data_IF_483298625427
#
_entry.id   IF_483298625427
#
_cell.length_a   1.000
_cell.length_b   1.000
_cell.length_c   1.000
_cell.angle_alpha   90.00
_cell.angle_beta   90.00
_cell.angle_gamma   90.00
#
_symmetry.space_group_name_H-M   'P 1'
#
loop_
_entity.id
_entity.type
_entity.pdbx_description
1 polymer ?
#
# COMPACT_ATOMS: atom_id res chain seq x y z
N UNK A 1 -6.17 8.03 -17.74
CA UNK A 1 -5.41 7.50 -17.16
C UNK A 1 -5.86 7.97 -15.58
N UNK A 2 -5.65 7.22 -14.33
CA UNK A 2 -6.17 7.48 -13.24
C UNK A 2 -4.92 8.01 -12.39
N UNK A 3 -4.94 9.66 -11.39
CA UNK A 3 -3.62 10.23 -11.42
C UNK A 3 -4.36 10.66 -9.98
N UNK A 4 -3.08 10.13 -8.96
CA UNK A 4 -2.70 10.24 -7.68
C UNK A 4 -1.89 11.06 -6.99
N UNK A 5 -1.91 10.76 -5.65
CA UNK A 5 -0.63 11.52 -5.08
C UNK A 5 -0.16 10.59 -3.73
N UNK A 6 1.24 10.90 -3.58
CA UNK A 6 1.78 10.06 -2.53
C UNK A 6 2.84 11.41 -1.80
N UNK A 7 2.59 10.92 -0.33
CA UNK A 7 3.80 11.24 0.42
C UNK A 7 4.55 10.81 1.35
N UNK A 8 5.77 11.54 1.51
CA UNK A 8 6.34 10.92 2.60
C UNK A 8 6.65 11.91 3.93
N UNK A 9 5.79 11.32 4.84
CA UNK A 9 5.78 12.62 5.98
C UNK A 9 7.09 12.42 6.64
N UNK A 10 8.49 13.09 7.16
CA UNK A 10 9.39 13.13 7.33
C UNK A 10 9.67 14.62 8.05
N UNK A 11 10.66 14.84 9.15
CA UNK A 11 11.12 16.30 9.47
C UNK A 11 11.33 15.95 10.81
N UNK A 12 12.04 16.71 11.50
CA UNK A 12 13.14 16.86 12.47
C UNK A 12 11.72 18.37 13.36
N UNK A 13 10.63 18.54 13.39
CA UNK A 13 9.67 18.93 13.49
C UNK A 13 8.43 18.52 14.39
N UNK A 14 8.05 18.80 15.23
CA UNK A 14 6.70 18.53 15.84
C UNK A 14 5.75 17.56 15.01
N UNK A 15 5.30 16.33 15.24
CA UNK A 15 4.68 15.88 13.65
C UNK A 15 3.23 15.90 13.71
N UNK A 16 2.87 16.86 14.35
CA UNK A 16 1.71 17.71 14.51
C UNK A 16 1.48 18.36 13.52
N UNK A 17 2.40 19.32 12.90
CA UNK A 17 2.18 20.57 11.99
C UNK A 17 2.04 19.30 10.61
N UNK A 18 3.51 18.93 10.82
CA UNK A 18 3.86 17.75 9.73
C UNK A 18 2.21 16.86 8.79
N UNK A 19 1.37 16.76 9.72
CA UNK A 19 0.43 15.23 9.40
C UNK A 19 -0.79 16.50 9.55
N UNK A 20 -1.35 18.24 9.84
CA UNK A 20 -2.06 18.92 9.21
C UNK A 20 -1.77 19.14 7.99
N UNK A 21 -0.49 19.43 7.61
CA UNK A 21 -0.04 20.00 6.18
C UNK A 21 -0.78 18.67 5.05
N UNK A 22 -0.26 17.42 5.57
CA UNK A 22 -0.62 16.74 4.61
C UNK A 22 -2.35 16.11 4.84
N UNK A 23 -2.86 15.94 5.94
CA UNK A 23 -4.24 16.02 5.61
C UNK A 23 -5.52 17.19 4.93
N UNK A 24 -4.38 18.69 5.30
CA UNK A 24 -5.52 19.60 4.20
C UNK A 24 -4.74 19.35 2.69
N UNK A 25 -3.70 19.25 2.21
CA UNK A 25 -3.12 17.86 0.99
C UNK A 25 -4.64 17.38 0.57
N UNK A 26 -4.35 15.82 1.37
CA UNK A 26 -5.08 15.36 0.70
C UNK A 26 -6.55 15.63 0.39
N UNK A 27 -7.09 16.54 1.89
CA UNK A 27 -8.81 17.21 1.30
C UNK A 27 -8.54 18.03 0.28
N UNK A 28 -7.71 19.04 -0.06
CA UNK A 28 -7.55 19.43 -1.34
C UNK A 28 -7.71 18.72 -2.71
N UNK A 29 -7.06 17.09 -2.62
CA UNK A 29 -6.71 17.03 -4.06
C UNK A 29 -8.15 16.28 -4.11
N UNK A 30 -8.70 15.57 -2.77
CA UNK A 30 -10.24 15.61 -2.95
C UNK A 30 -11.38 16.30 -3.62
N UNK A 31 -10.68 17.46 -3.23
CA UNK A 31 -11.31 18.29 -3.89
C UNK A 31 -11.07 18.76 -5.48
N UNK A 32 -10.23 18.92 -5.85
CA UNK A 32 -9.51 18.54 -7.00
C UNK A 32 -10.06 17.39 -8.13
N UNK A 33 -10.45 16.44 -7.60
CA UNK A 33 -10.78 15.33 -8.15
C UNK A 33 -9.42 13.82 -8.38
N UNK A 34 -8.11 14.11 -7.52
CA UNK A 34 -7.52 13.07 -7.71
C UNK A 34 -7.88 12.08 -7.17
N UNK A 35 -7.40 10.91 -7.76
CA UNK A 35 -8.11 9.42 -8.04
C UNK A 35 -7.79 8.92 -6.70
N UNK A 36 -6.41 9.02 -6.09
CA UNK A 36 -5.71 8.22 -4.93
C UNK A 36 -4.81 9.34 -3.95
N UNK A 37 -5.10 9.12 -3.04
CA UNK A 37 -3.94 9.77 -1.62
C UNK A 37 -3.29 8.07 -1.29
N UNK A 38 -1.70 8.26 -1.38
CA UNK A 38 -0.86 7.52 -1.22
C UNK A 38 0.06 8.22 0.23
N UNK A 39 -0.24 7.44 1.62
CA UNK A 39 1.03 7.89 2.52
C UNK A 39 1.80 6.88 2.99
N UNK A 40 3.23 7.13 3.18
CA UNK A 40 4.16 6.10 3.02
C UNK A 40 4.00 5.62 4.58
N UNK A 41 4.69 4.67 4.29
CA UNK A 41 5.25 4.45 6.26
C UNK A 41 6.49 4.43 6.15
N UNK A 42 7.23 5.41 7.16
CA UNK A 42 8.38 5.92 7.49
C UNK A 42 9.00 5.76 8.65
N UNK A 43 10.08 5.15 8.70
CA UNK A 43 11.17 4.38 9.77
C UNK A 43 11.89 5.61 10.00
N UNK A 44 12.72 5.03 11.18
CA UNK A 44 14.01 5.97 11.52
C UNK A 44 13.85 7.15 12.20
N UNK A 45 15.13 8.33 12.48
CA UNK A 45 14.97 9.24 12.87
C UNK A 45 14.11 10.75 13.00
N UNK A 46 14.43 10.75 11.52
CA UNK A 46 12.86 11.59 11.25
C UNK A 46 11.40 10.95 10.57
N UNK A 47 10.94 9.53 11.21
CA UNK A 47 10.24 8.84 10.92
C UNK A 47 8.39 9.96 11.46
N UNK A 48 7.84 9.84 10.76
CA UNK A 48 6.66 11.06 11.51
C UNK A 48 5.09 9.88 11.05
N UNK A 49 5.72 9.49 9.96
CA UNK A 49 4.19 8.61 10.25
C UNK A 49 4.71 6.90 9.62
N UNK A 50 5.10 6.15 11.01
CA UNK A 50 4.79 4.75 11.42
C UNK A 50 3.67 3.81 10.61
N UNK A 51 2.66 4.37 10.80
CA UNK A 51 1.42 3.74 10.66
C UNK A 51 0.08 4.59 9.76
N UNK A 52 0.66 4.64 8.38
CA UNK A 52 -0.24 4.95 7.53
C UNK A 52 -1.48 4.59 7.37
N UNK A 53 -1.88 3.57 7.69
CA UNK A 53 -3.13 3.01 8.03
C UNK A 53 -4.10 3.85 8.85
N UNK A 54 -3.54 4.12 10.09
CA UNK A 54 -3.83 5.07 11.06
C UNK A 54 -4.06 6.38 10.89
N UNK A 55 -3.15 6.95 10.10
CA UNK A 55 -3.22 8.05 9.74
C UNK A 55 -4.27 8.10 8.49
N UNK A 56 -4.11 7.64 7.03
CA UNK A 56 -5.45 7.78 6.20
C UNK A 56 -7.00 7.33 6.91
N UNK A 57 -7.41 6.42 7.76
CA UNK A 57 -8.57 6.36 8.56
C UNK A 57 -9.10 7.72 9.07
N UNK A 58 -8.08 8.86 9.65
CA UNK A 58 -8.27 9.93 9.98
C UNK A 58 -8.55 11.09 8.43
N UNK A 59 -7.80 11.10 7.88
CA UNK A 59 -7.94 11.68 6.26
C UNK A 59 -9.34 10.43 5.99
N UNK A 60 -10.25 9.69 5.40
CA UNK A 60 -10.95 9.14 5.82
C UNK A 60 -12.06 10.14 6.50
N UNK A 61 -12.13 11.06 7.44
CA UNK A 61 -13.02 11.48 8.33
C UNK A 61 -13.57 12.95 7.25
N UNK A 62 -12.34 13.25 6.22
CA UNK A 62 -12.62 14.77 5.56
C UNK A 62 -12.29 14.79 4.40
N UNK A 63 -12.59 13.50 4.00
CA UNK A 63 -12.20 13.39 2.25
C UNK A 63 -13.73 12.30 2.04
N UNK A 64 -14.32 12.74 0.59
CA UNK A 64 -15.58 12.03 0.15
C UNK A 64 -15.20 10.73 -1.05
N UNK A 65 -14.00 11.25 -1.82
CA UNK A 65 -14.18 10.37 -2.98
C UNK A 65 -12.75 9.75 -3.18
N UNK A 66 -11.88 10.17 -2.47
CA UNK A 66 -10.21 9.72 -3.10
C UNK A 66 -10.35 8.71 -2.74
N UNK A 67 -9.49 8.01 -2.78
CA UNK A 67 -9.03 6.21 -2.59
C UNK A 67 -7.82 6.68 -1.43
N UNK A 68 -8.00 5.86 -0.66
CA UNK A 68 -6.66 6.04 0.83
C UNK A 68 -5.84 4.56 0.57
N UNK A 69 -4.44 4.88 0.19
CA UNK A 69 -3.78 3.91 0.33
C UNK A 69 -2.49 3.95 1.21
N UNK A 70 -2.61 2.75 1.39
CA UNK A 70 -1.21 2.84 2.84
C UNK A 70 0.17 2.22 1.93
N UNK A 71 1.06 3.15 1.60
CA UNK A 71 1.84 3.04 0.65
C UNK A 71 3.51 2.21 1.71
N UNK A 72 3.92 1.42 1.22
CA UNK A 72 5.06 1.15 1.86
C UNK A 72 5.46 0.48 2.95
N UNK A 73 3.87 -0.40 3.00
CA UNK A 73 3.42 -0.73 3.99
C UNK A 73 4.66 -1.90 4.87
N UNK A 74 5.47 -2.16 5.83
CA UNK A 74 6.47 -2.61 6.22
C UNK A 74 6.03 -4.14 6.95
N UNK A 75 6.47 -5.55 6.39
CA UNK A 75 6.00 -6.49 7.18
C UNK A 75 6.92 -7.25 8.28
N UNK A 76 8.23 -6.66 8.05
CA UNK A 76 9.12 -6.96 8.88
C UNK A 76 9.15 -6.93 10.34
N UNK A 77 8.92 -8.08 11.40
CA UNK A 77 8.60 -7.81 12.78
C UNK A 77 6.75 -7.39 12.79
N UNK A 78 6.16 -7.64 11.87
CA UNK A 78 4.60 -7.28 12.05
C UNK A 78 4.19 -8.57 12.40
N UNK A 79 3.13 -8.41 12.94
CA UNK A 79 1.95 -9.52 13.07
C UNK A 79 1.04 -9.43 12.06
N UNK A 80 0.93 -10.33 10.79
CA UNK A 80 0.22 -10.78 9.82
C UNK A 80 -1.31 -10.39 9.98
N UNK A 81 -1.68 -11.09 10.95
CA UNK A 81 -3.05 -10.85 11.16
C UNK A 81 -3.39 -9.45 11.50
N UNK A 82 -2.66 -8.60 12.58
CA UNK A 82 -3.19 -7.02 12.70
C UNK A 82 -2.39 -6.47 11.31
N UNK A 83 -1.55 -6.63 10.63
CA UNK A 83 -1.83 -6.17 9.06
C UNK A 83 -2.61 -6.31 7.90
N UNK A 84 -3.68 -7.26 7.90
CA UNK A 84 -4.76 -7.41 7.84
C UNK A 84 -5.63 -6.64 8.21
N UNK A 85 -6.15 -6.60 9.46
CA UNK A 85 -6.89 -5.74 10.43
C UNK A 85 -6.92 -4.15 10.30
N UNK A 86 -5.58 -3.71 9.90
CA UNK A 86 -5.23 -2.49 10.27
C UNK A 86 -6.12 -2.21 8.70
N UNK A 87 -5.47 -2.63 7.39
CA UNK A 87 -6.14 -2.73 5.87
C UNK A 87 -7.50 -2.25 6.06
N UNK A 88 -8.65 -3.69 6.62
CA UNK A 88 -9.84 -3.48 7.18
C UNK A 88 -10.47 -2.22 7.66
N UNK A 89 -9.86 -2.29 8.54
CA UNK A 89 -10.16 -0.87 9.39
C UNK A 89 -10.01 0.56 8.59
N UNK A 90 -9.11 0.64 7.47
CA UNK A 90 -8.96 1.81 6.60
C UNK A 90 -10.08 1.82 5.75
N UNK A 91 -10.38 0.53 5.25
CA UNK A 91 -11.58 0.48 3.84
C UNK A 91 -12.75 0.65 4.89
N UNK A 92 -13.25 -0.06 5.61
CA UNK A 92 -14.44 0.27 6.94
C UNK A 92 -14.61 1.82 6.65
N UNK A 93 -13.74 2.27 7.72
CA UNK A 93 -14.11 3.94 8.24
C UNK A 93 -13.62 4.54 6.88
N UNK A 94 -13.42 4.65 5.40
CA UNK A 94 -13.31 5.33 4.10
C UNK A 94 -14.61 4.56 3.55
N UNK A 95 -15.42 3.85 3.76
CA UNK A 95 -16.17 3.62 2.91
C UNK A 95 -16.26 2.85 1.63
N UNK A 96 -15.61 1.75 1.55
CA UNK A 96 -14.51 1.16 0.91
C UNK A 96 -13.36 1.44 -0.10
N UNK A 97 -13.38 2.79 0.73
CA UNK A 97 -11.77 3.46 -0.41
C UNK A 97 -10.39 3.08 0.18
N UNK A 98 -10.35 2.21 1.01
CA UNK A 98 -9.25 1.46 1.56
C UNK A 98 -8.65 0.77 0.57
N UNK A 99 -6.86 1.03 0.59
CA UNK A 99 -6.07 0.03 0.36
C UNK A 99 -4.55 -0.38 0.82
N UNK A 100 -3.45 -0.94 0.02
CA UNK A 100 -2.33 -1.15 0.77
C UNK A 100 -1.24 -1.32 -0.55
N UNK A 101 0.21 -0.92 0.06
CA UNK A 101 1.14 -1.08 -0.82
C UNK A 101 2.20 -1.67 -0.36
N UNK A 102 2.14 -3.12 -0.20
CA UNK A 102 3.27 -3.46 0.71
C UNK A 102 5.16 -2.90 0.25
N UNK A 103 5.99 -3.01 0.98
CA UNK A 103 7.33 -2.83 0.16
C UNK A 103 7.94 -4.44 0.06
N UNK A 104 8.96 -4.14 -1.22
CA UNK A 104 9.28 -5.62 -1.39
C UNK A 104 10.50 -6.10 0.16
N UNK A 105 10.56 -7.37 -0.01
CA UNK A 105 11.81 -8.12 0.51
C UNK A 105 12.92 -7.34 0.59
N UNK A 106 13.26 -6.70 -0.35
CA UNK A 106 14.92 -6.32 -0.89
C UNK A 106 14.58 -5.17 0.39
N UNK A 107 13.83 -3.99 0.27
CA UNK A 107 13.65 -2.66 0.95
C UNK A 107 13.42 -2.58 2.22
N UNK A 108 13.17 -3.71 2.50
CA UNK A 108 12.91 -4.13 3.81
C UNK A 108 13.83 -5.38 4.87
N UNK A 109 15.13 -5.44 3.73
CA UNK A 109 16.09 -6.39 4.20
C UNK A 109 15.40 -7.66 4.96
N UNK A 110 14.30 -8.88 4.37
CA UNK A 110 14.23 -9.45 4.48
C UNK A 110 14.05 -10.70 3.61
N UNK A 111 13.45 -11.96 3.49
CA UNK A 111 13.60 -12.68 2.25
C UNK A 111 12.12 -12.30 1.30
N UNK A 112 11.87 -12.28 0.30
CA UNK A 112 11.38 -11.90 -0.81
C UNK A 112 9.76 -12.81 -0.02
N UNK A 113 9.47 -13.81 -0.14
CA UNK A 113 8.51 -15.22 0.34
C UNK A 113 7.99 -14.58 1.45
N UNK A 114 8.78 -13.68 2.22
CA UNK A 114 8.34 -13.53 3.25
C UNK A 114 7.00 -12.70 3.47
N UNK A 115 7.13 -11.42 2.68
CA UNK A 115 6.45 -10.58 2.20
C UNK A 115 5.00 -11.31 1.45
N UNK A 116 5.76 -12.13 0.70
CA UNK A 116 4.75 -13.16 -0.39
C UNK A 116 3.14 -13.81 0.37
N UNK A 117 3.71 -14.23 1.72
CA UNK A 117 3.03 -15.08 2.28
C UNK A 117 2.49 -13.91 3.56
N UNK A 118 2.53 -12.88 3.62
CA UNK A 118 2.02 -12.03 4.31
C UNK A 118 0.56 -11.62 3.38
N UNK A 119 1.13 -10.74 2.15
CA UNK A 119 0.02 -10.60 1.34
C UNK A 119 -0.97 -11.70 0.69
N UNK A 120 -0.33 -13.07 0.76
CA UNK A 120 -1.42 -14.57 0.20
C UNK A 120 -2.24 -14.61 1.19
N UNK A 121 -1.87 -14.30 2.88
CA UNK A 121 -2.60 -14.15 4.05
C UNK A 121 -3.31 -13.10 4.12
N UNK A 122 -3.19 -12.24 4.06
CA UNK A 122 -4.09 -11.19 3.88
C UNK A 122 -4.95 -10.95 3.00
N UNK A 123 -5.07 -11.20 1.88
CA UNK A 123 -5.85 -11.58 0.42
C UNK A 123 -6.98 -12.77 1.25
N UNK A 124 -6.31 -13.91 1.76
CA UNK A 124 -7.41 -15.19 2.37
C UNK A 124 -7.58 -14.60 3.51
N UNK A 125 -7.63 -14.19 4.29
CA UNK A 125 -7.60 -13.54 5.74
C UNK A 125 -9.20 -12.21 5.53
N UNK A 126 -9.25 -11.56 4.33
CA UNK A 126 -10.30 -10.75 3.95
C UNK A 126 -11.56 -11.57 3.27
N UNK A 127 -11.66 -12.39 2.45
CA UNK A 127 -12.24 -13.20 1.77
C UNK A 127 -12.87 -14.65 1.92
N UNK A 128 -12.40 -15.06 3.61
CA UNK A 128 -12.70 -16.43 3.83
C UNK A 128 -13.06 -15.88 5.32
N UNK A 129 -14.53 -17.28 5.86
CA UNK A 129 -14.70 -16.90 7.20
C UNK A 129 -13.59 -17.88 8.52
N UNK A 130 -12.93 -18.84 7.51
CA UNK A 130 -12.37 -19.43 8.62
C UNK A 130 -10.95 -19.63 8.07
N UNK A 131 -9.81 -18.72 8.90
CA UNK A 131 -8.40 -18.69 8.44
C UNK A 131 -7.20 -19.89 8.64
N UNK A 132 -7.07 -20.86 7.84
CA UNK A 132 -5.58 -21.48 8.80
C UNK A 132 -4.58 -21.46 7.45
N UNK A 133 -3.78 -20.38 7.78
CA UNK A 133 -2.43 -20.65 6.78
C UNK A 133 -0.97 -20.94 7.58
N UNK A 134 -0.08 -22.02 6.30
CA UNK A 134 1.15 -22.51 6.83
C UNK A 134 1.73 -22.97 5.99
N UNK A 135 2.51 -21.49 5.87
CA UNK A 135 3.43 -21.19 4.95
C UNK A 135 5.18 -21.72 5.91
N UNK A 136 6.30 -20.92 5.29
CA UNK A 136 7.28 -21.19 5.94
C UNK A 136 7.81 -20.04 6.61
N UNK A 137 7.46 -19.06 6.32
CA UNK A 137 7.55 -17.00 7.15
C UNK A 137 5.80 -17.53 7.98
N UNK A 138 4.56 -17.44 7.57
CA UNK A 138 3.46 -17.11 8.42
C UNK A 138 2.64 -18.64 8.42
N UNK A 139 2.73 -18.53 10.30
CA UNK A 139 1.61 -19.47 10.36
C UNK A 139 0.45 -18.84 11.31
N UNK A 140 -1.01 -19.33 10.86
CA UNK A 140 -1.93 -18.70 11.64
C UNK A 140 -2.75 -19.95 11.48
N UNK A 141 -4.02 -20.19 12.95
CA UNK A 141 -3.23 -19.75 14.04
C UNK A 141 -1.35 -20.69 14.12
N UNK A 142 -0.87 -19.28 14.95
CA UNK A 142 0.60 -20.06 15.26
C UNK A 142 0.89 -21.56 16.24
N UNK A 143 0.04 -21.55 16.96
CA UNK A 143 0.12 -22.64 17.37
C UNK A 143 -1.59 -23.76 17.44
N UNK A 144 -1.23 -25.15 17.05
CA UNK A 144 -2.42 -26.17 16.44
C UNK A 144 -2.99 -26.61 17.75
N UNK A 145 -3.62 -27.42 18.20
CA UNK A 145 -3.92 -28.13 19.12
C UNK A 145 -2.76 -29.16 19.60
N UNK A 146 -1.60 -29.52 18.65
CA UNK A 146 -1.13 -30.61 18.89
C UNK A 146 -0.12 -30.57 19.34
N UNK A 147 0.32 -28.45 18.90
CA UNK A 147 1.32 -27.76 19.13
C UNK A 147 1.61 -26.68 19.66
N UNK A 148 0.19 -27.00 20.85
CA UNK A 148 0.02 -25.94 22.14
C UNK A 148 1.06 -26.44 23.27
N UNK A 149 1.78 -25.78 23.81
CA UNK A 149 2.33 -26.46 25.11
C UNK A 149 1.30 -26.70 26.07
N UNK A 150 1.37 -28.23 26.14
CA UNK A 150 0.59 -29.52 27.19
C UNK A 150 1.26 -29.13 29.01
N UNK A 151 0.67 -27.09 29.19
CA UNK A 151 0.94 -26.86 30.15
C UNK A 151 -0.49 -27.20 30.98
N UNK A 152 -0.82 -26.93 31.98
CA UNK A 152 -1.93 -26.62 32.96
C UNK A 152 -2.76 -25.15 31.99
N UNK A 153 -4.04 -25.44 31.50
CA UNK A 153 -4.78 -24.28 31.16
C UNK A 153 -4.22 -22.87 32.22
N UNK A 154 -3.38 -22.11 31.52
CA UNK A 154 -3.48 -20.61 32.49
C UNK A 154 -4.13 -19.91 32.53
N UNK A 155 -5.32 -20.02 33.75
CA UNK A 155 -6.11 -19.43 34.10
C UNK A 155 -5.85 -18.10 35.19
N UNK A 156 -6.24 -16.80 34.74
CA UNK A 156 -5.53 -15.85 35.19
C UNK A 156 -5.91 -15.76 36.58
N UNK A 157 -5.30 -15.79 37.37
CA UNK A 157 -6.10 -15.11 38.60
C UNK A 157 -5.96 -13.88 38.72
N UNK A 158 -6.95 -13.87 39.79
CA UNK A 158 -7.55 -11.73 39.95
C UNK A 158 -6.19 -10.93 40.19
N UNK A 159 -6.32 -9.77 39.31
CA UNK A 159 -5.65 -9.32 39.32
C UNK A 159 -4.23 -9.22 38.35
N UNK A 160 -4.32 -10.40 37.89
CA UNK A 160 -3.08 -10.75 36.41
C UNK A 160 -3.65 -10.44 35.11
N UNK A 161 -2.89 -9.48 34.17
CA UNK A 161 -3.40 -9.03 33.61
C UNK A 161 -2.92 -9.74 32.30
N UNK A 162 -3.25 -10.86 31.54
CA UNK A 162 -3.02 -11.63 30.42
C UNK A 162 -3.98 -11.08 29.27
N UNK A 163 -3.35 -10.86 27.94
CA UNK A 163 -4.19 -10.25 26.87
C UNK A 163 -5.15 -11.44 26.28
N UNK A 164 -6.45 -11.34 25.80
CA UNK A 164 -7.00 -11.99 25.20
C UNK A 164 -6.90 -13.03 23.90
N UNK A 165 -5.74 -12.28 23.37
CA UNK A 165 -5.41 -13.46 22.10
C UNK A 165 -4.57 -14.85 23.01
N UNK A 166 -3.99 -14.66 24.18
CA UNK A 166 -3.34 -15.62 25.02
C UNK A 166 -4.74 -16.75 25.31
N UNK A 167 -5.57 -15.92 25.86
CA UNK A 167 -6.40 -16.77 26.18
C UNK A 167 -7.62 -17.79 24.98
N UNK A 168 -7.58 -16.89 23.80
CA UNK A 168 -7.80 -17.20 22.69
C UNK A 168 -6.88 -18.51 22.58
N UNK A 169 -5.83 -18.51 21.91
CA UNK A 169 -4.59 -19.30 21.74
C UNK A 169 -4.60 -20.68 22.64
N UNK A 170 -4.93 -20.23 24.14
CA UNK A 170 -4.78 -21.46 25.25
C UNK A 170 -6.01 -22.27 25.40
N UNK A 171 -7.08 -21.82 24.47
CA UNK A 171 -8.53 -22.38 24.91
C UNK A 171 -8.94 -22.99 23.79
N UNK A 172 -8.18 -22.61 22.43
CA UNK A 172 -9.15 -22.72 21.03
C UNK A 172 -8.29 -24.05 20.60
N UNK A 173 -9.34 -25.17 20.54
CA UNK A 173 -8.64 -26.20 20.08
C UNK A 173 -9.41 -25.83 18.28
N UNK A 174 -9.56 -25.07 17.85
CA UNK A 174 -10.07 -25.04 16.89
C UNK A 174 -8.53 -24.77 15.72
N UNK A 175 -8.59 -25.41 14.53
CA UNK A 175 -7.14 -25.16 13.64
C UNK A 175 -7.26 -24.10 12.55
N UNK A 176 -8.70 -23.24 12.81
CA UNK A 176 -8.80 -21.82 12.15
C UNK A 176 -9.29 -20.94 13.03
N UNK A 177 -8.95 -19.81 12.69
CA UNK A 177 -9.41 -18.43 13.47
C UNK A 177 -10.06 -17.79 12.25
N UNK A 178 -10.91 -16.91 13.03
CA UNK A 178 -11.45 -15.19 11.63
C UNK A 178 -11.43 -14.23 12.16
N UNK A 179 -10.95 -13.65 11.18
CA UNK A 179 -10.86 -12.28 10.85
C UNK A 179 -12.20 -11.66 10.95
N UNK A 180 -12.30 -10.59 12.09
CA UNK A 180 -13.55 -9.54 12.03
C UNK A 180 -12.98 -8.71 12.76
N UNK A 181 -13.50 -7.25 11.74
CA UNK A 181 -14.79 -7.02 11.22
C UNK A 181 -13.90 -7.65 9.71
N UNK A 182 -14.86 -8.27 8.73
CA UNK A 182 -14.71 -8.10 7.25
C UNK A 182 -14.32 -6.76 6.29
N UNK A 183 -12.92 -6.40 5.64
CA UNK A 183 -13.45 -5.20 4.85
C UNK A 183 -14.79 -4.88 3.80
N UNK A 184 -15.12 -3.62 3.61
CA UNK A 184 -16.64 -3.90 2.60
C UNK A 184 -15.98 -3.35 1.28
N UNK A 185 -14.56 -3.86 0.95
CA UNK A 185 -14.20 -4.15 -0.21
C UNK A 185 -14.42 -5.40 -0.52
N UNK A 186 -15.13 -6.33 -1.46
CA UNK A 186 -14.67 -7.43 -1.76
C UNK A 186 -13.84 -7.87 -2.41
N UNK A 187 -13.11 -7.05 -2.50
CA UNK A 187 -11.66 -7.06 -3.47
C UNK A 187 -10.64 -6.03 -2.62
N UNK A 188 -10.28 -5.73 -1.34
CA UNK A 188 -9.08 -4.73 -1.03
C UNK A 188 -7.75 -4.53 -2.07
N UNK A 189 -7.41 -3.31 -2.58
CA UNK A 189 -6.65 -2.93 -3.21
C UNK A 189 -5.42 -3.22 -2.81
N UNK A 190 -4.75 -3.94 -4.05
CA UNK A 190 -3.48 -4.70 -2.77
C UNK A 190 -2.29 -4.56 -3.58
N UNK A 191 -1.10 -4.20 -3.48
CA UNK A 191 -0.35 -3.52 -4.43
C UNK A 191 1.31 -4.11 -3.68
N UNK A 192 2.13 -4.27 -4.28
CA UNK A 192 4.00 -4.25 -4.05
C UNK A 192 4.89 -4.01 -4.63
N UNK A 193 5.66 -3.12 -3.96
CA UNK A 193 6.78 -2.71 -5.08
C UNK A 193 7.32 -3.87 -5.85
N UNK A 194 8.01 -3.96 -6.92
CA UNK A 194 8.57 -4.38 -7.76
C UNK A 194 9.78 -4.20 -8.08
N UNK A 195 10.97 -3.67 -6.92
CA UNK A 195 12.10 -3.13 -6.90
C UNK A 195 13.37 -4.51 -7.12
N UNK A 196 12.59 -5.45 -6.69
CA UNK A 196 13.61 -7.23 -6.50
C UNK A 196 12.25 -7.75 -7.68
N UNK A 197 13.17 -8.55 -8.42
CA UNK A 197 12.92 -9.81 -9.46
C UNK A 197 11.96 -10.75 -9.13
N UNK A 198 12.20 -11.50 -7.89
CA UNK A 198 11.58 -12.58 -7.16
C UNK A 198 9.75 -11.97 -7.04
N UNK A 199 9.73 -10.84 -6.15
CA UNK A 199 8.82 -10.20 -5.62
C UNK A 199 7.79 -9.74 -7.18
N UNK A 200 8.77 -9.29 -8.36
CA UNK A 200 7.76 -8.86 -9.27
C UNK A 200 7.23 -10.49 -9.94
N UNK A 201 8.21 -11.23 -10.18
CA UNK A 201 7.76 -12.45 -11.10
C UNK A 201 6.53 -13.11 -9.92
N UNK A 202 7.03 -13.31 -8.77
CA UNK A 202 5.87 -13.96 -7.88
C UNK A 202 4.50 -12.92 -7.79
N UNK A 203 4.61 -11.54 -7.86
CA UNK A 203 3.47 -10.43 -8.19
C UNK A 203 2.57 -11.03 -9.33
N UNK A 204 3.61 -11.05 -10.59
CA UNK A 204 3.06 -11.16 -11.88
C UNK A 204 2.17 -12.49 -12.12
N UNK A 205 2.59 -13.64 -11.47
CA UNK A 205 1.72 -15.47 -11.15
C UNK A 205 1.02 -14.94 -10.15
N UNK A 206 1.07 -14.21 -9.59
CA UNK A 206 -0.42 -14.63 -8.19
C UNK A 206 -1.40 -13.06 -8.54
N UNK A 207 -1.27 -12.15 -9.16
CA UNK A 207 -2.15 -11.18 -9.84
C UNK A 207 -2.34 -10.25 -8.82
N UNK A 208 -0.86 -9.72 -8.13
CA UNK A 208 -0.72 -8.88 -7.28
C UNK A 208 -0.49 -7.07 -8.06
N UNK A 209 -0.95 -6.22 -8.24
CA UNK A 209 -1.23 -5.41 -8.66
C UNK A 209 0.51 -4.81 -8.26
N UNK A 210 1.51 -4.42 -9.36
CA UNK A 210 2.28 -3.96 -9.33
C UNK A 210 2.92 -2.31 -8.92
N UNK A 211 3.65 -1.89 -8.37
CA UNK A 211 3.98 -0.77 -7.69
C UNK A 211 5.09 0.06 -7.99
N UNK A 212 5.35 0.61 -8.76
CA UNK A 212 6.87 1.31 -9.29
C UNK A 212 6.93 2.32 -8.63
N UNK A 213 8.16 2.44 -7.72
CA UNK A 213 7.71 3.84 -6.57
C UNK A 213 9.18 4.44 -7.65
N UNK A 214 9.28 5.48 -6.43
CA UNK A 214 10.20 6.37 -6.93
C UNK A 214 11.75 6.15 -6.77
N UNK A 215 11.95 5.14 -6.20
CA UNK A 215 13.63 5.32 -6.22
C UNK A 215 13.97 4.57 -7.23
N UNK A 216 12.98 4.04 -8.34
CA UNK A 216 13.22 3.28 -9.95
C UNK A 216 13.09 4.57 -10.99
N UNK A 217 14.40 4.66 -11.98
CA UNK A 217 13.68 5.65 -12.80
C UNK A 217 12.83 5.31 -13.27
N UNK A 218 12.29 6.31 -14.73
CA UNK A 218 11.24 5.79 -15.55
C UNK A 218 11.75 4.88 -17.03
N UNK A 219 12.63 4.43 -16.71
CA UNK A 219 12.92 3.36 -17.87
C UNK A 219 13.37 2.53 -17.10
N UNK A 220 13.79 1.85 -16.10
CA UNK A 220 13.41 0.79 -15.42
C UNK A 220 12.36 0.43 -14.78
N UNK A 221 11.18 1.98 -14.13
CA UNK A 221 9.92 1.33 -14.11
C UNK A 221 9.40 0.83 -15.23
N UNK A 222 9.45 1.67 -16.55
CA UNK A 222 9.13 0.80 -17.76
C UNK A 222 9.28 -0.45 -17.71
N UNK A 223 11.36 -1.12 -17.67
CA UNK A 223 11.29 -1.91 -18.23
C UNK A 223 10.74 -3.30 -17.43
N UNK A 224 10.63 -3.31 -16.10
CA UNK A 224 10.13 -3.97 -15.05
C UNK A 224 8.65 -4.03 -15.32
N UNK A 225 7.47 -3.28 -14.96
CA UNK A 225 6.49 -3.37 -15.64
C UNK A 225 5.71 -4.05 -17.16
N UNK A 226 6.83 -3.93 -17.84
CA UNK A 226 6.99 -4.68 -18.96
C UNK A 226 6.95 -6.08 -18.87
N UNK A 227 8.29 -6.86 -17.98
CA UNK A 227 8.54 -7.74 -17.27
C UNK A 227 7.31 -8.59 -17.17
N UNK A 228 6.44 -7.53 -15.89
CA UNK A 228 5.32 -8.40 -15.44
C UNK A 228 4.25 -8.45 -16.16
N UNK A 229 4.17 -7.86 -16.94
CA UNK A 229 3.45 -8.00 -18.33
C UNK A 229 3.48 -9.17 -18.83
N UNK A 230 4.62 -9.32 -19.21
CA UNK A 230 4.84 -10.06 -20.24
C UNK A 230 5.08 -11.85 -19.23
N UNK A 231 5.58 -11.84 -17.81
CA UNK A 231 4.91 -13.11 -17.11
C UNK A 231 3.33 -13.50 -16.89
N UNK A 232 2.45 -12.51 -16.62
CA UNK A 232 1.56 -12.62 -16.36
C UNK A 232 0.63 -13.01 -17.46
N UNK A 233 0.62 -12.79 -18.40
CA UNK A 233 0.61 -12.75 -20.12
C UNK A 233 1.07 -14.75 -19.79
N UNK A 234 1.96 -15.24 -20.23
CA UNK A 234 2.37 -16.11 -19.81
C UNK A 234 2.01 -17.38 -18.96
N UNK A 235 1.07 -17.11 -17.96
CA UNK A 235 0.28 -17.61 -17.01
C UNK A 235 -1.37 -17.54 -17.36
N UNK A 236 -1.59 -16.81 -18.65
CA UNK A 236 -3.04 -17.03 -19.07
C UNK A 236 -3.61 -15.45 -18.52
N UNK A 237 -3.16 -15.03 -17.95
CA UNK A 237 -3.46 -13.63 -16.95
C UNK A 237 -4.33 -12.42 -18.62
N UNK A 238 -4.44 -12.97 -19.36
CA UNK A 238 -4.26 -11.84 -20.30
C UNK A 238 -5.97 -10.88 -20.08
N UNK A 239 -6.27 -9.90 -19.86
CA UNK A 239 -7.11 -8.90 -19.68
C UNK A 239 -7.45 -8.97 -18.57
N UNK A 240 -6.89 -9.48 -17.80
CA UNK A 240 -7.10 -9.20 -15.91
C UNK A 240 -6.26 -7.65 -15.97
N UNK A 241 -7.27 -6.29 -15.42
CA UNK A 241 -6.75 -5.41 -15.89
C UNK A 241 -6.11 -5.19 -13.80
N UNK A 242 -4.73 -5.42 -14.11
CA UNK A 242 -4.01 -5.00 -13.51
C UNK A 242 -3.52 -3.71 -13.50
N UNK A 243 -3.73 -3.28 -12.11
CA UNK A 243 -3.35 -1.71 -11.79
C UNK A 243 -2.23 -1.48 -11.36
N UNK A 244 -1.57 -1.27 -12.79
CA UNK A 244 -0.31 -1.11 -12.78
C UNK A 244 -0.22 0.39 -11.93
N UNK A 245 0.65 0.76 -11.32
CA UNK A 245 1.24 1.82 -10.54
C UNK A 245 2.28 2.78 -10.79
N UNK A 246 2.62 3.74 -11.95
CA UNK A 246 4.05 4.10 -11.46
C UNK A 246 4.18 5.64 -10.78
N UNK A 247 4.80 5.82 -9.75
CA UNK A 247 4.92 7.12 -8.95
C UNK A 247 6.48 7.47 -9.08
N UNK A 248 6.49 8.92 -9.44
CA UNK A 248 7.12 9.70 -9.83
C UNK A 248 7.67 11.11 -9.30
N UNK A 249 8.38 11.96 -8.72
CA UNK A 249 8.53 13.25 -9.04
C UNK A 249 7.75 14.05 -10.29
N UNK A 250 7.44 15.72 -9.87
CA UNK A 250 7.26 15.96 -10.57
C UNK A 250 7.80 17.94 -10.35
N UNK A 251 8.12 18.50 -11.32
CA UNK A 251 8.74 19.73 -11.23
C UNK A 251 8.24 20.37 -12.09
N UNK A 252 7.00 21.29 -11.85
CA UNK A 252 6.46 22.33 -12.81
C UNK A 252 7.18 23.52 -13.05
N UNK A 253 7.64 23.43 -14.29
CA UNK A 253 8.46 24.67 -14.77
C UNK A 253 10.01 24.11 -14.18
N UNK A 254 10.38 23.14 -13.73
CA UNK A 254 11.80 22.97 -12.97
C UNK A 254 12.37 21.51 -14.81
N UNK A 255 13.30 21.07 -14.34
CA UNK A 255 14.48 20.19 -15.13
C UNK A 255 14.03 18.76 -14.79
N UNK A 256 13.60 18.54 -15.76
CA UNK A 256 13.31 16.74 -16.05
C UNK A 256 14.81 16.04 -15.33
N UNK A 257 14.38 14.85 -14.91
CA UNK A 257 15.92 14.72 -14.61
C UNK A 257 15.29 12.74 -14.52
N UNK A 258 16.09 11.39 -14.55
CA UNK A 258 15.64 9.94 -14.64
C UNK A 258 14.74 9.87 -13.78
N UNK A 259 14.23 10.70 -12.35
CA UNK A 259 13.01 10.48 -11.71
C UNK A 259 12.15 11.68 -11.49
N UNK A 260 12.45 12.46 -12.17
CA UNK A 260 11.40 13.52 -12.31
C UNK A 260 10.85 14.35 -13.50
N UNK A 261 9.44 13.85 -13.47
CA UNK A 261 9.33 14.49 -14.91
C UNK A 261 8.86 16.35 -14.70
N UNK A 262 9.45 16.68 -15.57
CA UNK A 262 9.93 18.25 -15.47
C UNK A 262 9.63 19.56 -16.83
N UNK A 263 8.94 20.40 -16.54
CA UNK A 263 8.94 21.03 -18.13
C UNK A 263 8.04 22.38 -17.99
N UNK A 264 7.51 22.39 -18.78
CA UNK A 264 5.70 23.12 -19.30
C UNK A 264 5.24 21.96 -18.80
N UNK A 265 3.54 22.35 -18.05
CA UNK A 265 2.70 21.56 -18.04
C UNK A 265 2.11 20.62 -19.57
N UNK A 266 2.89 21.30 -20.56
CA UNK A 266 2.44 20.43 -21.64
C UNK A 266 3.31 19.31 -21.85
N UNK A 267 4.53 19.22 -21.31
CA UNK A 267 5.61 18.67 -21.43
C UNK A 267 5.50 17.06 -20.84
N UNK A 268 5.32 17.95 -19.39
CA UNK A 268 4.93 17.16 -18.14
C UNK A 268 3.51 16.23 -18.50
N UNK A 269 2.72 16.14 -19.24
CA UNK A 269 1.80 15.82 -19.59
C UNK A 269 1.79 14.56 -20.94
N UNK A 270 2.55 14.92 -21.74
CA UNK A 270 3.13 14.05 -22.92
C UNK A 270 3.75 12.84 -21.77
N UNK A 271 5.11 13.79 -21.39
CA UNK A 271 6.26 12.64 -21.07
C UNK A 271 5.22 11.29 -19.72
N UNK A 272 4.36 12.12 -19.27
CA UNK A 272 3.69 10.99 -18.59
C UNK A 272 2.91 9.90 -19.27
N UNK A 273 2.08 10.44 -19.98
CA UNK A 273 1.34 9.73 -21.32
C UNK A 273 2.02 8.52 -22.04
N UNK A 274 3.75 9.20 -22.08
CA UNK A 274 4.18 8.05 -23.28
C UNK A 274 4.91 7.20 -22.27
N UNK A 275 5.29 7.22 -20.83
CA UNK A 275 5.50 6.69 -19.92
C UNK A 275 3.91 5.54 -19.70
N UNK A 276 3.25 5.84 -19.36
CA UNK A 276 1.96 5.31 -19.13
C UNK A 276 1.49 4.24 -20.37
N UNK A 277 1.62 4.98 -21.71
CA UNK A 277 1.66 3.77 -22.78
C UNK A 277 2.69 2.72 -22.99
N UNK A 278 3.66 3.11 -23.14
CA UNK A 278 5.17 2.21 -22.55
C UNK A 278 4.80 1.33 -21.66
N UNK A 279 4.43 1.48 -20.10
CA UNK A 279 4.50 0.27 -19.25
C UNK A 279 2.81 -0.46 -19.40
N UNK A 280 1.96 0.31 -19.99
CA UNK A 280 0.06 -0.09 -19.70
C UNK A 280 0.17 0.16 -18.16
N UNK A 281 0.76 1.28 -17.88
CA UNK A 281 0.00 2.02 -16.24
C UNK A 281 -1.94 2.50 -17.04
N UNK A 282 -2.15 2.06 -15.63
CA UNK A 282 -3.32 2.38 -15.69
C UNK A 282 -3.11 3.80 -14.93
N UNK A 283 -2.11 3.88 -13.49
CA UNK A 283 -1.96 4.82 -12.46
C UNK A 283 -0.91 5.85 -12.35
N UNK A 284 -0.88 6.82 -12.30
CA UNK A 284 0.83 7.69 -12.02
C UNK A 284 0.36 8.24 -10.93
N UNK A 285 1.14 7.98 -9.94
CA UNK A 285 1.47 8.83 -8.82
C UNK A 285 2.38 9.94 -8.93
N UNK A 286 2.18 11.34 -7.95
CA UNK A 286 2.79 11.86 -7.68
C UNK A 286 3.59 12.26 -6.76
N UNK A 287 4.67 12.17 -6.43
CA UNK A 287 5.02 12.43 -5.22
C UNK A 287 5.44 13.52 -4.27
N UNK A 288 4.62 13.95 -4.03
CA UNK A 288 4.10 15.72 -3.82
C UNK A 288 4.82 16.26 -2.24
N UNK A 289 5.28 17.47 -2.66
CA UNK A 289 6.22 17.63 -0.94
C UNK A 289 5.38 18.79 -0.36
N UNK A 290 4.53 18.35 0.85
CA UNK A 290 3.62 19.79 1.39
C UNK A 290 4.32 20.67 1.12
N UNK A 291 4.07 21.75 0.78
CA UNK A 291 4.57 23.30 1.81
C UNK A 291 4.76 24.47 0.19
N UNK A 292 4.55 23.83 -1.14
CA UNK A 292 4.46 24.78 -2.22
C UNK A 292 2.94 24.95 -2.69
N UNK A 293 2.13 26.00 -2.30
CA UNK A 293 1.35 26.79 -2.28
C UNK A 293 1.00 26.89 -3.93
N UNK A 294 -0.43 26.33 -4.00
CA UNK A 294 -0.85 26.00 -5.56
C UNK A 294 -0.78 25.07 -6.73
N UNK A 295 0.11 24.28 -6.31
CA UNK A 295 1.00 23.57 -7.14
C UNK A 295 -0.05 22.35 -7.58
N UNK A 296 -0.89 22.22 -6.70
CA UNK A 296 -1.53 20.83 -6.40
C UNK A 296 -3.05 21.32 -8.05
N UNK A 297 -3.52 22.48 -7.66
CA UNK A 297 -4.50 23.32 -8.10
C UNK A 297 -4.25 23.58 -9.86
N UNK A 298 -2.65 24.06 -9.80
CA UNK A 298 -2.06 24.39 -11.08
C UNK A 298 -2.01 22.77 -12.11
N UNK A 299 -1.53 21.20 -11.22
CA UNK A 299 -1.10 20.49 -11.49
C UNK A 299 -2.43 19.46 -11.94
N UNK A 300 -3.84 19.61 -11.21
CA UNK A 300 -4.94 19.44 -11.48
C UNK A 300 -5.48 19.93 -13.00
N UNK A 301 -5.43 21.55 -12.96
CA UNK A 301 -6.25 22.46 -14.33
C UNK A 301 -5.26 21.73 -15.26
N UNK A 302 -4.43 21.82 -15.34
CA UNK A 302 -3.00 21.94 -16.67
C UNK A 302 -2.93 20.84 -17.10
N UNK A 303 -2.57 19.84 -16.07
CA UNK A 303 -1.61 18.57 -16.37
C UNK A 303 -2.85 17.57 -16.43
N UNK A 304 -3.17 17.11 -15.23
CA UNK A 304 -4.34 16.08 -14.74
C UNK A 304 -5.24 16.23 -16.05
N UNK A 305 -6.14 17.60 -16.11
CA UNK A 305 -7.31 17.58 -17.23
C UNK A 305 -6.64 17.11 -18.82
N UNK A 306 -4.78 17.57 -18.79
CA UNK A 306 -4.96 16.59 -20.55
C UNK A 306 -4.39 14.89 -20.84
N UNK A 307 -4.77 14.76 -19.34
CA UNK A 307 -4.15 12.94 -18.70
C UNK A 307 -5.63 12.42 -19.22
N UNK A 308 -6.73 12.90 -18.83
CA UNK A 308 -7.65 12.54 -18.92
C UNK A 308 -8.75 12.88 -19.74
N UNK A 309 -8.32 13.75 -20.53
CA UNK A 309 -8.54 13.81 -22.69
C UNK A 309 -7.93 12.88 -23.17
#
# INVERSE_FOLDING_TARGET
MRVGLSWEIRGEAPAGPLWTGVIDAIREADALGFESAWVAETQGSAAACTQPAVFLTYAARVTRSIHLRALGRSVKGEIPVRLAEEVTLLDLFSHGRGGVAYASGRSQSIAPSAVHEVIEFARAAWMTNEIRYRGDHVRFPEHTPDSAPRGPSYIPWEGEYVPQWEWGAARSTADFLALTPKPMSIHVPTYVSIDDDETLEWAARNGVSPYAGVDLTTAEACERLARYRRIADSVGRHGFEVDAVIESNVALDGASDAHTFGGSTHDIACAIREAAAATRASHFVWRHRPGTPGDLGRFANEVQVKLQA
#
